data_IF_967393369669
#
_entry.id   IF_967393369669
#
_cell.length_a   1.000
_cell.length_b   1.000
_cell.length_c   1.000
_cell.angle_alpha   90.00
_cell.angle_beta   90.00
_cell.angle_gamma   90.00
#
_symmetry.space_group_name_H-M   'P 1'
#
loop_
_entity.id
_entity.type
_entity.pdbx_description
1 polymer ?
#
# COMPACT_ATOMS: atom_id res chain seq x y z
N UNK A 1 -1.59 26.14 9.26
CA UNK A 1 -0.65 24.69 9.31
C UNK A 1 -1.72 23.84 8.92
N UNK A 2 -1.25 23.19 8.04
CA UNK A 2 -1.70 21.97 7.89
C UNK A 2 -1.92 20.95 9.13
N UNK A 3 -3.14 20.31 9.63
CA UNK A 3 -2.69 19.10 11.32
C UNK A 3 -3.00 17.82 10.38
N UNK A 4 -2.45 16.98 11.78
CA UNK A 4 -2.34 15.53 11.06
C UNK A 4 -3.78 15.12 12.19
N UNK A 5 -4.55 14.30 11.56
CA UNK A 5 -5.26 13.80 12.29
C UNK A 5 -5.36 12.26 12.09
N UNK A 6 -5.39 11.63 13.82
CA UNK A 6 -4.83 10.05 13.73
C UNK A 6 -6.67 9.28 13.79
N UNK A 7 -6.97 8.08 12.80
CA UNK A 7 -8.28 8.19 12.41
C UNK A 7 -8.10 6.26 11.98
N UNK A 8 -8.94 5.80 12.88
CA UNK A 8 -8.99 4.03 12.57
C UNK A 8 -10.35 4.43 11.42
N UNK A 9 -10.31 3.22 10.60
CA UNK A 9 -10.57 2.92 9.24
C UNK A 9 -10.84 0.86 9.51
N UNK A 10 -12.06 0.64 9.43
CA UNK A 10 -11.94 -0.92 9.16
C UNK A 10 -10.95 -1.14 7.58
N UNK A 11 -10.72 -2.53 8.19
CA UNK A 11 -9.96 -2.97 6.95
C UNK A 11 -10.70 -3.38 5.50
N UNK A 12 -11.82 -4.04 5.63
CA UNK A 12 -12.75 -3.69 4.16
C UNK A 12 -12.64 -2.11 3.63
N UNK A 13 -12.55 -0.79 3.66
CA UNK A 13 -12.64 -0.18 3.53
C UNK A 13 -11.15 0.63 3.39
N UNK A 14 -10.07 0.36 4.79
CA UNK A 14 -8.83 0.57 4.08
C UNK A 14 -8.53 -0.39 2.83
N UNK A 15 -8.70 -1.00 2.62
CA UNK A 15 -8.05 -2.03 1.33
C UNK A 15 -8.45 -1.33 0.35
N UNK A 16 -9.65 -0.42 0.17
CA UNK A 16 -9.78 0.16 -0.66
C UNK A 16 -9.29 1.45 -0.73
N UNK A 17 -8.72 2.06 0.13
CA UNK A 17 -8.04 3.39 0.24
C UNK A 17 -6.55 3.10 -0.43
N UNK A 18 -6.52 2.09 0.59
CA UNK A 18 -4.79 1.74 -0.08
C UNK A 18 -4.60 1.13 -1.64
N UNK A 19 -5.56 0.65 -2.38
CA UNK A 19 -5.28 0.95 -3.42
C UNK A 19 -6.39 1.87 -4.77
N UNK A 20 -6.49 2.88 -3.33
CA UNK A 20 -6.73 4.00 -4.23
C UNK A 20 -8.29 4.64 -5.37
N UNK A 21 -9.13 2.78 -5.04
CA UNK A 21 -10.37 2.99 -5.42
C UNK A 21 -11.09 3.81 -4.46
N UNK A 22 -11.26 4.04 -3.47
CA UNK A 22 -11.77 4.85 -2.02
C UNK A 22 -11.17 6.34 -2.10
N UNK A 23 -11.37 7.14 -2.66
CA UNK A 23 -10.43 8.27 -2.34
C UNK A 23 -11.49 9.51 -1.62
N UNK A 24 -12.13 9.21 -0.96
CA UNK A 24 -13.02 9.55 0.27
C UNK A 24 -13.19 9.18 1.03
N UNK A 25 -13.53 10.42 2.27
CA UNK A 25 -13.81 9.30 4.24
C UNK A 25 -14.79 10.53 4.16
N UNK A 26 -16.29 10.03 4.93
CA UNK A 26 -16.69 10.03 5.55
C UNK A 26 -16.77 10.14 7.31
N UNK A 27 -17.08 11.52 7.51
CA UNK A 27 -16.49 11.67 9.15
C UNK A 27 -17.57 12.95 9.63
N UNK A 28 -17.42 12.90 11.01
CA UNK A 28 -18.05 13.90 11.68
C UNK A 28 -17.32 15.30 11.87
N UNK A 29 -17.79 16.23 11.10
CA UNK A 29 -16.71 17.64 11.49
C UNK A 29 -16.06 18.25 12.89
N UNK A 30 -15.77 17.42 13.66
CA UNK A 30 -15.56 17.05 15.14
C UNK A 30 -14.18 17.89 15.39
N UNK A 31 -13.28 17.83 14.52
CA UNK A 31 -12.01 18.42 14.05
C UNK A 31 -11.94 18.84 13.69
N UNK A 32 -13.00 19.92 13.23
CA UNK A 32 -12.54 20.96 11.82
C UNK A 32 -11.35 20.61 10.68
N UNK A 33 -11.51 19.59 10.06
CA UNK A 33 -11.03 18.99 8.83
C UNK A 33 -10.80 20.43 7.88
N UNK A 34 -9.58 20.37 7.30
CA UNK A 34 -9.40 21.80 6.40
C UNK A 34 -8.88 21.07 5.18
N UNK A 35 -9.14 21.33 3.72
CA UNK A 35 -8.03 21.09 3.05
C UNK A 35 -6.86 21.16 3.10
N UNK A 36 -5.92 20.13 2.50
CA UNK A 36 -4.37 20.35 3.18
C UNK A 36 -4.01 19.73 4.20
N UNK A 37 -5.05 19.20 5.19
CA UNK A 37 -4.63 18.44 6.76
C UNK A 37 -4.21 17.12 6.13
N UNK A 38 -3.65 16.13 6.79
CA UNK A 38 -3.05 15.23 6.57
C UNK A 38 -4.31 13.81 7.32
N UNK A 39 -4.78 13.18 7.20
CA UNK A 39 -5.60 11.44 7.72
C UNK A 39 -4.39 10.64 8.00
N UNK A 40 -3.97 10.10 8.78
CA UNK A 40 -3.16 9.17 9.06
C UNK A 40 -4.44 7.87 9.59
N UNK A 41 -4.44 6.96 8.65
CA UNK A 41 -5.51 5.77 8.95
C UNK A 41 -5.04 4.44 8.65
N UNK A 42 -5.44 4.76 9.96
CA UNK A 42 -5.12 3.22 10.90
C UNK A 42 -6.15 1.80 10.58
N UNK A 43 -5.62 0.64 10.54
CA UNK A 43 -6.42 -0.21 9.90
C UNK A 43 -6.95 -1.00 11.17
N UNK A 44 -8.24 -1.16 11.13
CA UNK A 44 -8.82 -2.43 12.78
C UNK A 44 -9.09 -3.51 11.89
N UNK A 45 -9.54 -4.45 12.63
CA UNK A 45 -9.60 -5.61 12.20
C UNK A 45 -11.01 -5.80 12.51
N UNK A 46 -12.08 -6.58 12.20
CA UNK A 46 -13.16 -7.13 13.09
C UNK A 46 -13.99 -6.97 14.17
N UNK A 47 -12.66 -7.27 14.95
CA UNK A 47 -13.04 -6.84 16.45
C UNK A 47 -12.39 -5.74 17.29
N UNK A 48 -11.87 -4.94 16.48
CA UNK A 48 -11.88 -3.52 16.58
C UNK A 48 -10.09 -3.40 17.33
N UNK A 49 -9.25 -4.17 16.81
CA UNK A 49 -8.19 -4.30 17.07
C UNK A 49 -6.98 -3.22 15.88
N UNK A 50 -6.20 -2.78 16.24
CA UNK A 50 -5.33 -2.10 15.20
C UNK A 50 -4.17 -3.36 14.87
N UNK A 51 -4.56 -3.12 13.38
CA UNK A 51 -3.78 -4.66 12.71
C UNK A 51 -1.98 -4.32 13.15
N UNK A 52 -1.73 -2.75 12.88
CA UNK A 52 -0.40 -2.15 12.73
C UNK A 52 -0.09 -1.21 10.93
N UNK A 53 -1.11 -1.61 10.31
CA UNK A 53 -1.30 -0.92 8.82
C UNK A 53 -1.70 0.29 9.05
N UNK A 54 -1.15 0.96 8.45
CA UNK A 54 -1.28 2.55 8.10
C UNK A 54 -0.81 2.99 7.11
N UNK A 55 -1.67 4.06 6.55
CA UNK A 55 -1.62 5.23 5.09
C UNK A 55 -1.75 6.31 5.48
N UNK A 56 -1.40 7.16 5.13
CA UNK A 56 -1.35 8.67 5.29
C UNK A 56 -2.03 9.41 3.48
N UNK A 57 -3.21 9.80 3.81
CA UNK A 57 -3.76 10.61 2.20
C UNK A 57 -3.78 12.24 2.96
N UNK A 58 -3.47 12.86 1.92
CA UNK A 58 -3.84 14.33 2.10
C UNK A 58 -5.24 14.36 1.81
N UNK A 59 -6.29 15.39 3.03
CA UNK A 59 -7.55 16.18 2.30
C UNK A 59 -7.51 17.10 1.33
N UNK A 60 -7.82 16.73 0.22
CA UNK A 60 -7.73 17.89 -1.11
C UNK A 60 -9.02 18.92 -0.97
N UNK A 61 -9.52 18.17 -0.71
CA UNK A 61 -11.09 18.77 -0.61
C UNK A 61 -12.43 18.13 0.65
N UNK A 62 -12.93 19.57 1.02
CA UNK A 62 -13.92 19.28 2.03
C UNK A 62 -15.35 19.52 1.75
N UNK A 63 -16.57 18.75 1.77
CA UNK A 63 -17.44 18.77 1.73
C UNK A 63 -18.27 19.08 2.77
N UNK A 64 -18.69 20.31 3.39
CA UNK A 64 -19.76 20.20 4.41
C UNK A 64 -20.92 19.61 4.39
N UNK A 65 -21.78 19.08 5.24
CA UNK A 65 -22.75 18.76 5.51
C UNK A 65 -23.86 20.04 5.99
N UNK A 66 -25.11 19.39 6.19
CA UNK A 66 -26.73 20.09 5.99
C UNK A 66 -26.68 20.28 4.21
N UNK A 67 -26.19 19.55 3.65
CA UNK A 67 -26.42 19.67 2.18
C UNK A 67 -25.98 18.00 1.24
N UNK A 68 -26.91 18.29 0.17
CA UNK A 68 -26.70 16.85 -0.64
C UNK A 68 -26.66 15.75 -0.10
N UNK A 69 -27.72 16.13 1.11
CA UNK A 69 -27.91 14.52 1.82
C UNK A 69 -26.82 14.14 2.78
N UNK A 70 -26.21 15.29 2.84
CA UNK A 70 -24.49 14.69 4.15
C UNK A 70 -25.93 15.62 5.31
N UNK A 71 -25.33 14.60 6.31
CA UNK A 71 -25.99 15.02 7.67
C UNK A 71 -25.82 16.48 8.09
N UNK A 72 -26.27 17.40 9.26
CA UNK A 72 -25.65 18.52 9.73
C UNK A 72 -24.49 17.87 10.65
N UNK A 73 -23.36 18.85 10.61
CA UNK A 73 -22.21 18.09 11.37
C UNK A 73 -21.40 17.35 10.70
N UNK A 74 -21.35 16.60 9.79
CA UNK A 74 -20.79 15.72 8.95
C UNK A 74 -20.13 16.15 7.86
N UNK A 75 -19.25 15.80 7.37
CA UNK A 75 -18.31 15.99 6.31
C UNK A 75 -18.10 14.52 5.45
N UNK A 76 -17.43 15.27 4.16
CA UNK A 76 -17.25 14.19 3.18
C UNK A 76 -15.66 15.01 2.81
N UNK A 77 -14.67 14.14 2.86
CA UNK A 77 -13.21 14.38 2.92
C UNK A 77 -12.72 13.78 1.47
N UNK A 78 -12.45 15.00 0.29
CA UNK A 78 -11.89 13.97 -0.81
C UNK A 78 -10.22 13.73 -0.01
N UNK A 79 -10.05 12.67 -0.60
CA UNK A 79 -8.55 12.54 -0.06
C UNK A 79 -7.65 11.88 -1.52
N UNK A 80 -6.40 12.58 -1.31
CA UNK A 80 -5.42 12.58 -2.02
C UNK A 80 -4.40 11.62 -1.72
N UNK A 81 -4.04 10.36 -2.40
CA UNK A 81 -3.66 9.07 -1.68
C UNK A 81 -2.47 9.06 -2.40
N UNK A 82 -1.15 9.40 -1.71
CA UNK A 82 0.31 9.38 -2.11
C UNK A 82 0.88 8.60 -2.51
N UNK A 83 0.46 7.02 -2.71
CA UNK A 83 1.10 6.05 -3.17
C UNK A 83 1.47 6.84 -4.88
N UNK A 84 2.84 7.23 -4.34
CA UNK A 84 3.32 7.76 -6.05
C UNK A 84 3.55 6.73 -6.88
N UNK A 85 2.39 6.85 -7.83
CA UNK A 85 2.23 5.74 -8.85
C UNK A 85 4.29 5.61 -9.61
N UNK A 86 4.68 6.39 -9.66
CA UNK A 86 6.12 5.79 -9.65
C UNK A 86 6.57 4.92 -8.60
N UNK A 87 6.33 5.01 -7.42
CA UNK A 87 7.08 4.03 -6.59
C UNK A 87 6.13 2.65 -6.81
N UNK A 88 4.89 2.51 -7.43
CA UNK A 88 4.02 1.44 -7.47
C UNK A 88 5.00 0.54 -9.04
N UNK A 89 5.21 2.14 -10.00
CA UNK A 89 5.83 1.51 -11.26
C UNK A 89 7.17 0.66 -10.58
N UNK A 90 8.46 1.97 -9.66
CA UNK A 90 9.61 0.99 -9.32
C UNK A 90 9.25 -0.25 -8.88
N UNK A 91 8.41 -0.67 -7.62
CA UNK A 91 8.40 -1.19 -7.02
C UNK A 91 8.21 -2.67 -8.25
N UNK A 92 7.24 -2.89 -9.07
CA UNK A 92 6.89 -3.90 -10.24
C UNK A 92 8.13 -3.54 -10.85
N UNK A 93 9.24 -2.92 -11.61
CA UNK A 93 10.49 -3.26 -12.56
C UNK A 93 11.12 -3.56 -11.72
N UNK A 94 11.47 -3.29 -9.77
CA UNK A 94 12.65 -3.76 -9.47
C UNK A 94 11.96 -5.33 -8.97
N UNK A 95 10.86 -5.77 -9.18
CA UNK A 95 10.69 -6.62 -8.87
C UNK A 95 10.58 -8.15 -9.96
N UNK A 96 10.58 -7.79 -11.38
CA UNK A 96 11.02 -7.79 -12.22
C UNK A 96 12.00 -8.12 -12.84
N UNK A 97 13.22 -7.17 -12.32
CA UNK A 97 14.59 -7.58 -12.15
C UNK A 97 15.03 -8.59 -11.43
N UNK A 98 14.09 -8.75 -10.20
CA UNK A 98 14.52 -9.81 -9.17
C UNK A 98 14.14 -11.07 -9.79
N UNK A 99 13.39 -11.28 -10.07
CA UNK A 99 12.86 -12.69 -11.13
C UNK A 99 14.22 -12.54 -12.01
N UNK A 100 14.64 -12.12 -13.12
CA UNK A 100 15.28 -11.81 -14.36
C UNK A 100 16.45 -12.85 -13.73
N UNK A 101 17.29 -11.96 -12.40
CA UNK A 101 18.45 -12.23 -11.40
C UNK A 101 18.22 -13.50 -11.22
N UNK A 102 16.75 -14.07 -10.47
CA UNK A 102 16.93 -15.89 -10.20
C UNK A 102 16.47 -16.42 -11.30
N UNK A 103 16.13 -16.11 -11.97
CA UNK A 103 16.47 -17.21 -13.83
C UNK A 103 17.76 -16.98 -14.02
N UNK A 104 18.51 -16.06 -14.08
CA UNK A 104 19.69 -16.38 -14.45
C UNK A 104 20.58 -17.06 -13.47
N UNK A 105 20.42 -16.86 -12.09
CA UNK A 105 21.18 -17.52 -11.28
C UNK A 105 20.87 -18.93 -11.41
N UNK A 106 19.84 -19.68 -11.48
CA UNK A 106 19.42 -20.95 -11.84
C UNK A 106 19.89 -21.44 -12.96
N UNK A 107 19.89 -20.75 -14.36
CA UNK A 107 20.50 -21.32 -15.40
C UNK A 107 21.86 -21.44 -15.74
N UNK A 108 22.49 -20.82 -14.86
CA UNK A 108 24.31 -21.21 -14.15
C UNK A 108 24.27 -22.63 -13.40
N UNK A 109 23.75 -23.07 -12.36
CA UNK A 109 23.48 -24.29 -12.12
C UNK A 109 24.19 -25.59 -12.70
N UNK A 110 23.26 -25.74 -13.60
CA UNK A 110 24.11 -26.86 -14.65
C UNK A 110 25.64 -26.65 -14.63
N UNK A 111 26.17 -25.89 -15.24
CA UNK A 111 27.05 -25.80 -15.67
C UNK A 111 28.14 -25.55 -14.34
N UNK A 112 27.89 -25.32 -13.23
CA UNK A 112 28.66 -24.73 -11.81
C UNK A 112 28.85 -26.24 -11.35
N UNK A 113 27.90 -27.53 -11.27
CA UNK A 113 27.46 -28.49 -11.10
C UNK A 113 28.21 -29.52 -12.11
N UNK A 114 28.59 -29.09 -13.37
CA UNK A 114 29.19 -30.22 -13.94
C UNK A 114 30.71 -29.54 -14.17
N UNK A 115 31.55 -28.92 -13.41
CA UNK A 115 32.74 -28.59 -13.57
C UNK A 115 33.17 -28.91 -11.99
N UNK A 116 32.28 -29.64 -11.22
CA UNK A 116 32.05 -29.92 -9.98
C UNK A 116 32.55 -29.59 -8.59
N UNK A 117 31.73 -27.80 -9.01
CA UNK A 117 31.36 -26.85 -7.70
C UNK A 117 30.04 -26.92 -7.47
N UNK A 118 30.02 -26.69 -6.18
CA UNK A 118 28.81 -26.44 -5.68
C UNK A 118 27.85 -25.22 -6.08
N UNK A 119 26.62 -25.34 -5.83
CA UNK A 119 25.71 -23.69 -5.97
C UNK A 119 24.97 -23.91 -4.96
N UNK A 120 25.31 -24.37 -3.31
CA UNK A 120 23.93 -24.04 -2.71
C UNK A 120 24.22 -22.84 -1.95
N UNK A 121 24.59 -21.71 -2.09
CA UNK A 121 24.43 -20.68 -1.99
C UNK A 121 24.36 -19.72 -3.17
N UNK A 122 24.15 -19.71 -3.79
CA UNK A 122 23.25 -19.39 -5.16
C UNK A 122 21.80 -19.78 -5.47
N UNK A 123 21.61 -20.75 -4.77
CA UNK A 123 20.40 -21.26 -4.51
C UNK A 123 19.50 -20.97 -3.73
N UNK A 124 20.52 -21.23 -2.36
CA UNK A 124 19.99 -20.05 -0.96
C UNK A 124 19.42 -19.01 -1.55
N UNK A 125 20.97 -18.11 -2.32
CA UNK A 125 20.35 -16.36 -2.67
C UNK A 125 18.83 -16.29 -3.56
N UNK A 126 19.02 -17.17 -4.34
CA UNK A 126 17.47 -16.86 -5.45
C UNK A 126 16.42 -17.44 -4.69
N UNK A 127 16.40 -18.44 -3.88
CA UNK A 127 15.14 -18.65 -3.06
C UNK A 127 15.02 -17.55 -2.07
N UNK A 128 15.62 -16.66 -1.45
CA UNK A 128 15.68 -16.10 -0.26
C UNK A 128 14.86 -14.80 -1.40
N UNK A 129 15.41 -14.41 -2.51
CA UNK A 129 14.93 -13.11 -3.10
C UNK A 129 13.72 -13.57 -3.97
N UNK A 130 13.41 -14.70 -4.06
CA UNK A 130 11.84 -15.57 -4.45
C UNK A 130 10.76 -15.04 -2.76
N UNK A 131 11.25 -14.97 -1.84
CA UNK A 131 10.22 -14.55 -1.00
C UNK A 131 10.20 -13.21 -1.03
N UNK A 132 10.86 -12.32 -1.32
CA UNK A 132 10.47 -10.81 -1.83
C UNK A 132 9.77 -10.46 -2.98
N UNK A 133 10.04 -11.64 -4.12
CA UNK A 133 9.15 -11.51 -5.37
C UNK A 133 7.57 -11.38 -4.51
N UNK A 134 8.00 -12.71 -4.33
CA UNK A 134 6.35 -13.29 -3.46
C UNK A 134 5.47 -12.21 -2.32
N UNK A 135 6.42 -10.55 -2.07
CA UNK A 135 6.19 -10.16 -0.89
C UNK A 135 5.75 -9.13 -1.79
N UNK A 136 6.28 -8.42 -3.17
CA UNK A 136 6.11 -7.38 -4.14
C UNK A 136 4.79 -7.75 -4.66
N UNK A 137 4.89 -9.25 -5.17
CA UNK A 137 3.31 -9.30 -5.95
C UNK A 137 2.32 -9.20 -4.73
N UNK A 138 2.24 -10.03 -3.93
CA UNK A 138 1.12 -9.25 -3.12
C UNK A 138 0.54 -8.06 -2.33
N UNK A 139 2.29 -6.92 -2.53
CA UNK A 139 1.48 -6.14 -2.27
C UNK A 139 1.03 -4.73 -3.74
N UNK A 140 2.02 -5.49 -4.66
CA UNK A 140 1.04 -5.15 -6.23
C UNK A 140 -0.63 -5.85 -6.50
N UNK A 141 -1.03 -6.89 -6.17
CA UNK A 141 -1.82 -7.55 -6.24
C UNK A 141 -3.14 -6.34 -5.31
N UNK A 142 -2.40 -6.18 -3.94
CA UNK A 142 -3.29 -5.01 -3.32
C UNK A 142 -3.41 -3.83 -3.31
N UNK A 143 -2.91 -3.13 -4.16
CA UNK A 143 -3.39 -1.94 -4.81
C UNK A 143 -3.49 -1.91 -6.14
N UNK A 144 -4.05 -2.93 -6.72
CA UNK A 144 -4.82 -3.58 -8.52
C UNK A 144 -3.57 -2.98 -8.86
N UNK A 145 -2.33 -3.33 -8.86
CA UNK A 145 -1.51 -2.90 -10.10
C UNK A 145 -0.38 -3.91 -10.85
N UNK A 146 -1.14 -5.01 -10.87
CA UNK A 146 -0.95 -6.38 -11.03
C UNK A 146 -0.59 -6.42 -12.81
#
# INVERSE_FOLDING_TARGET
>A
MSKVHVIKVQSEHFSEVLAHRKTNEVRLNDRDYQAGDCLNLREIDSSGQITGQEVNAEVSHVLQGGQFGVAEGWCVLSLKNGTNESASILISLLRDRLQETCDCIDAGHDIVRNAGHSTTDAERTANDAREFIAFADDFLTKIGKE
#
